data_IF_723614823525
#
_entry.id   IF_723614823525
#
_cell.length_a   1.000
_cell.length_b   1.000
_cell.length_c   1.000
_cell.angle_alpha   90.00
_cell.angle_beta   90.00
_cell.angle_gamma   90.00
#
_symmetry.space_group_name_H-M   'P 1'
#
loop_
_entity.id
_entity.type
_entity.pdbx_description
1 polymer ?
#
# COMPACT_ATOMS: atom_id res chain seq x y z
N UNK A 1 -13.86 -16.55 3.17
CA UNK A 1 -14.39 -15.42 2.87
C UNK A 1 -15.42 -16.17 2.20
N UNK A 2 -16.64 -15.55 2.50
CA UNK A 2 -18.22 -15.06 1.36
C UNK A 2 -18.09 -14.00 1.59
N UNK A 3 -19.33 -14.07 0.70
CA UNK A 3 -19.69 -12.60 -0.27
C UNK A 3 -20.29 -11.46 0.66
N UNK A 4 -21.00 -12.13 1.99
CA UNK A 4 -21.64 -11.40 3.21
C UNK A 4 -20.82 -11.29 4.13
N UNK A 5 -19.37 -11.66 4.47
CA UNK A 5 -18.40 -11.08 5.45
C UNK A 5 -17.87 -10.03 5.48
N UNK A 6 -18.16 -9.75 6.59
CA UNK A 6 -17.00 -7.92 6.94
C UNK A 6 -15.70 -7.98 6.25
N UNK A 7 -15.25 -7.02 5.33
CA UNK A 7 -14.14 -7.22 4.98
C UNK A 7 -12.91 -5.95 5.24
N UNK A 8 -12.10 -6.27 5.89
CA UNK A 8 -11.16 -4.85 6.71
C UNK A 8 -10.12 -4.89 5.63
N UNK A 9 -10.02 -3.67 5.88
CA UNK A 9 -8.78 -3.19 4.82
C UNK A 9 -8.47 -1.65 4.32
N UNK A 10 -6.83 -1.62 5.26
CA UNK A 10 -6.11 -0.50 5.26
C UNK A 10 -6.51 0.19 3.78
N UNK A 11 -6.52 1.56 4.38
CA UNK A 11 -6.24 2.76 2.97
C UNK A 11 -4.94 3.78 3.57
N UNK A 12 -4.51 4.71 2.85
CA UNK A 12 -3.59 5.14 3.05
C UNK A 12 -3.60 5.86 4.69
N UNK A 13 -5.14 6.51 4.52
CA UNK A 13 -5.53 7.51 5.89
C UNK A 13 -6.17 7.22 7.26
N UNK A 14 -6.85 5.50 6.79
CA UNK A 14 -7.80 4.86 7.47
C UNK A 14 -7.73 3.71 7.27
N UNK A 15 -8.71 3.15 8.06
CA UNK A 15 -8.99 1.32 7.73
C UNK A 15 -10.81 1.41 7.79
N UNK A 16 -10.93 0.90 6.69
CA UNK A 16 -12.21 0.53 6.09
C UNK A 16 -13.04 -0.69 6.32
N UNK A 17 -14.14 -0.75 6.65
CA UNK A 17 -14.88 -2.70 6.65
C UNK A 17 -15.90 -2.17 5.71
N UNK A 18 -15.42 -3.48 4.80
CA UNK A 18 -16.64 -2.84 3.71
C UNK A 18 -17.27 -4.44 3.05
N UNK A 19 -18.65 -5.12 2.99
CA UNK A 19 -19.04 -5.74 2.21
C UNK A 19 -18.69 -6.17 0.68
N UNK A 20 -18.42 -7.51 0.17
CA UNK A 20 -17.98 -7.50 -0.78
C UNK A 20 -19.14 -7.60 -1.62
N UNK A 21 -19.24 -6.68 -2.96
CA UNK A 21 -20.51 -7.18 -3.61
C UNK A 21 -20.17 -8.40 -4.98
N UNK A 22 -19.04 -9.10 -5.27
CA UNK A 22 -18.64 -9.66 -5.53
C UNK A 22 -16.92 -10.72 -5.31
N UNK A 23 -17.07 -11.89 -5.97
CA UNK A 23 -15.80 -12.77 -5.23
C UNK A 23 -15.53 -13.17 -6.65
N UNK A 24 -14.05 -12.97 -7.41
CA UNK A 24 -14.72 -13.12 -8.74
C UNK A 24 -13.21 -14.18 -8.42
N UNK A 25 -13.29 -15.53 -9.17
CA UNK A 25 -11.89 -16.42 -9.11
C UNK A 25 -11.50 -16.13 -10.87
N UNK A 26 -10.18 -16.27 -10.91
CA UNK A 26 -9.60 -15.91 -12.41
C UNK A 26 -9.83 -17.76 -12.88
N UNK A 27 -10.32 -17.82 -14.08
CA UNK A 27 -10.25 -19.27 -15.03
C UNK A 27 -8.85 -19.32 -15.18
N UNK A 28 -9.11 -20.83 -15.03
CA UNK A 28 -8.04 -21.54 -15.68
C UNK A 28 -6.95 -21.16 -17.32
N UNK A 29 -5.89 -20.83 -17.52
CA UNK A 29 -5.41 -20.56 -18.76
C UNK A 29 -6.03 -21.12 -20.04
N UNK A 30 -6.51 -22.26 -19.77
CA UNK A 30 -6.60 -23.28 -20.73
C UNK A 30 -8.29 -22.51 -21.03
N UNK A 31 -9.43 -22.21 -20.94
CA UNK A 31 -10.61 -21.84 -20.70
C UNK A 31 -10.54 -20.50 -21.15
N UNK A 32 -9.76 -19.70 -21.20
CA UNK A 32 -9.68 -18.18 -21.24
C UNK A 32 -9.71 -18.36 -23.30
N UNK A 33 -11.23 -18.74 -23.60
CA UNK A 33 -11.40 -18.42 -25.46
C UNK A 33 -11.73 -17.31 -25.87
N UNK A 34 -12.02 -16.45 -24.56
CA UNK A 34 -12.99 -14.94 -24.57
C UNK A 34 -11.99 -14.12 -23.79
N UNK A 35 -11.60 -13.02 -24.14
CA UNK A 35 -10.64 -12.13 -23.04
C UNK A 35 -11.31 -11.87 -22.35
N UNK A 36 -12.72 -11.54 -22.71
CA UNK A 36 -13.82 -10.60 -21.60
C UNK A 36 -13.88 -11.55 -20.71
N UNK A 37 -13.83 -13.06 -20.08
CA UNK A 37 -14.50 -13.96 -19.77
C UNK A 37 -13.07 -14.28 -18.63
N UNK A 38 -12.89 -13.79 -18.28
CA UNK A 38 -11.47 -13.75 -17.30
C UNK A 38 -11.63 -14.72 -15.80
N UNK A 39 -13.05 -14.08 -15.52
CA UNK A 39 -13.46 -14.21 -14.33
C UNK A 39 -14.41 -15.49 -14.24
N UNK A 40 -14.80 -16.22 -13.36
CA UNK A 40 -15.73 -16.94 -12.60
C UNK A 40 -16.48 -16.34 -11.17
N UNK A 41 -17.85 -15.61 -11.13
CA UNK A 41 -18.25 -15.55 -9.79
C UNK A 41 -18.41 -16.89 -9.38
N UNK A 42 -17.84 -16.53 -7.88
CA UNK A 42 -18.23 -17.72 -6.56
C UNK A 42 -18.77 -16.66 -5.43
N UNK A 43 -19.53 -17.46 -4.71
CA UNK A 43 -19.77 -16.75 -3.27
C UNK A 43 -19.48 -17.19 -2.05
N UNK A 44 -18.10 -18.22 -1.86
CA UNK A 44 -17.30 -18.52 -0.90
C UNK A 44 -15.32 -19.11 -1.61
N UNK A 45 -15.29 -18.38 -0.68
CA UNK A 45 -13.31 -19.04 -1.22
C UNK A 45 -12.89 -19.46 -0.08
N UNK A 46 -12.18 -20.70 -0.46
CA UNK A 46 -11.59 -21.29 1.05
C UNK A 46 -10.01 -21.16 0.92
N UNK A 47 -9.06 -21.11 1.57
CA UNK A 47 -7.75 -20.81 1.89
C UNK A 47 -6.69 -21.36 0.57
N UNK A 48 -5.99 -20.76 0.06
CA UNK A 48 -5.09 -20.61 -0.42
C UNK A 48 -5.49 -20.45 -2.24
N UNK A 49 -5.90 -19.51 -2.36
CA UNK A 49 -6.56 -19.13 -3.40
C UNK A 49 -6.40 -17.41 -4.00
N UNK A 50 -5.75 -17.22 -5.28
CA UNK A 50 -5.70 -15.97 -5.79
C UNK A 50 -7.41 -15.57 -5.61
N UNK A 51 -8.19 -14.38 -5.74
CA UNK A 51 -9.24 -14.10 -5.44
C UNK A 51 -9.11 -11.92 -6.32
N UNK A 52 -10.14 -11.77 -7.15
CA UNK A 52 -10.54 -10.48 -7.22
C UNK A 52 -11.50 -10.17 -6.53
N UNK A 53 -11.81 -9.72 -5.39
CA UNK A 53 -12.72 -8.70 -4.36
C UNK A 53 -13.08 -7.50 -5.02
N UNK A 54 -14.33 -6.86 -5.41
CA UNK A 54 -15.21 -6.34 -5.89
C UNK A 54 -15.98 -5.42 -5.13
N UNK A 55 -15.71 -4.34 -4.47
CA UNK A 55 -16.68 -3.09 -4.13
C UNK A 55 -16.45 -1.95 -4.42
N UNK A 56 -17.02 -0.90 -4.11
CA UNK A 56 -17.36 0.33 -4.73
C UNK A 56 -16.13 0.86 -3.43
N UNK A 57 -15.87 0.79 -2.17
CA UNK A 57 -15.00 1.48 -1.22
C UNK A 57 -13.91 0.70 -1.72
N UNK A 58 -13.24 -0.18 -1.94
CA UNK A 58 -11.81 -0.56 -2.49
C UNK A 58 -10.80 0.24 -3.03
N UNK A 59 -11.40 1.28 -3.30
CA UNK A 59 -10.87 2.14 -3.85
C UNK A 59 -9.76 3.26 -2.84
N UNK A 60 -8.50 3.18 -3.38
CA UNK A 60 -7.69 3.62 -2.20
C UNK A 60 -6.85 2.44 -1.67
N UNK A 61 -7.49 1.13 -1.41
CA UNK A 61 -6.47 0.31 -0.45
C UNK A 61 -5.30 0.33 -1.04
N UNK A 62 -3.80 0.06 -0.17
CA UNK A 62 -2.64 0.07 -0.40
C UNK A 62 -2.15 -1.59 -0.49
N UNK A 63 -1.39 -1.18 -1.47
CA UNK A 63 -1.25 -3.02 -2.08
C UNK A 63 -0.33 -3.35 -0.45
N UNK A 64 -0.48 -4.93 -0.58
CA UNK A 64 0.82 -5.01 0.46
C UNK A 64 0.02 -5.48 1.72
N UNK A 65 -1.17 -4.95 2.27
CA UNK A 65 -1.76 -5.07 3.44
C UNK A 65 -2.67 -6.27 3.18
N UNK A 66 -2.41 -6.81 4.56
CA UNK A 66 -3.27 -7.78 5.27
C UNK A 66 -4.93 -7.31 5.03
N UNK A 67 -5.64 -8.30 4.59
CA UNK A 67 -7.55 -8.49 4.41
C UNK A 67 -7.73 -9.81 5.42
N UNK A 68 -8.19 -8.86 6.35
CA UNK A 68 -9.11 -9.75 7.23
C UNK A 68 -10.99 -10.03 6.99
N UNK A 69 -11.17 -11.28 7.03
CA UNK A 69 -12.46 -10.88 6.69
C UNK A 69 -13.06 -11.77 8.30
N UNK A 70 -14.43 -11.08 8.54
CA UNK A 70 -15.39 -11.71 9.46
C UNK A 70 -16.65 -11.41 9.32
N UNK A 71 -17.30 -12.71 9.99
CA UNK A 71 -18.61 -12.65 10.38
C UNK A 71 -19.55 -11.85 10.61
N UNK A 72 -18.77 -11.46 11.84
CA UNK A 72 -19.14 -10.35 13.23
C UNK A 72 -18.79 -8.98 13.31
N UNK A 73 -19.18 -8.27 13.59
CA UNK A 73 -19.20 -6.66 12.96
C UNK A 73 -18.36 -6.62 14.48
N UNK A 74 -18.10 -7.07 15.83
CA UNK A 74 -17.59 -7.05 16.83
C UNK A 74 -16.23 -7.13 16.04
N UNK A 75 -15.99 -8.18 15.78
CA UNK A 75 -14.39 -9.05 15.63
C UNK A 75 -13.84 -8.39 14.55
N UNK A 76 -14.52 -7.63 13.13
CA UNK A 76 -14.42 -6.60 12.37
C UNK A 76 -13.76 -5.83 12.97
N UNK A 77 -14.40 -5.04 14.23
CA UNK A 77 -13.46 -3.90 14.93
C UNK A 77 -12.48 -3.90 15.49
N UNK A 78 -12.34 -5.09 16.26
CA UNK A 78 -10.96 -5.74 16.83
C UNK A 78 -10.05 -5.68 15.34
N UNK A 79 -10.09 -6.62 14.53
CA UNK A 79 -9.42 -6.24 13.32
C UNK A 79 -9.06 -4.78 13.02
N UNK A 80 -9.96 -3.91 12.65
CA UNK A 80 -9.77 -2.63 12.37
C UNK A 80 -8.63 -2.22 13.27
N UNK A 81 -8.73 -1.99 14.66
CA UNK A 81 -7.96 -1.84 15.38
C UNK A 81 -6.25 -2.12 15.47
N UNK A 82 -5.97 -3.66 15.18
CA UNK A 82 -4.92 -3.97 15.18
C UNK A 82 -4.40 -3.37 13.64
N UNK A 83 -5.06 -3.43 12.74
CA UNK A 83 -4.65 -2.97 11.11
C UNK A 83 -4.46 -1.25 11.36
N UNK A 84 -5.44 -0.98 12.50
CA UNK A 84 -4.64 0.98 12.65
C UNK A 84 -3.18 1.25 13.02
N UNK A 85 -2.99 0.22 14.18
CA UNK A 85 -1.81 -0.32 15.11
C UNK A 85 -0.38 -0.75 14.42
N UNK A 86 -0.87 -0.94 13.24
CA UNK A 86 0.43 -1.61 12.39
C UNK A 86 0.81 -0.66 11.05
N UNK A 87 0.05 -0.19 10.98
CA UNK A 87 -0.39 1.11 10.17
C UNK A 87 0.81 2.29 10.42
N UNK A 88 0.38 2.52 11.78
CA UNK A 88 0.48 3.63 12.55
C UNK A 88 2.62 3.17 12.50
N UNK A 89 3.02 2.33 12.43
CA UNK A 89 4.15 1.92 12.65
C UNK A 89 5.14 1.89 11.48
N UNK A 90 4.41 1.78 10.71
CA UNK A 90 5.14 1.49 9.20
C UNK A 90 5.18 3.14 8.60
N UNK A 91 4.41 4.10 8.42
CA UNK A 91 4.68 5.29 8.21
C UNK A 91 5.11 6.28 8.95
N UNK A 92 6.30 7.08 8.53
CA UNK A 92 7.32 7.65 8.78
C UNK A 92 7.01 9.44 8.32
N UNK A 93 6.99 10.25 8.85
CA UNK A 93 6.49 11.88 8.64
C UNK A 93 6.77 12.66 9.61
N UNK A 94 7.76 12.39 10.44
CA UNK A 94 8.31 12.96 11.64
C UNK A 94 9.72 13.80 11.92
N UNK A 95 10.45 13.11 10.88
CA UNK A 95 12.36 13.79 11.17
C UNK A 95 12.01 15.04 9.89
N UNK A 96 12.73 16.05 10.72
CA UNK A 96 13.22 17.52 9.65
C UNK A 96 13.98 17.01 8.61
N UNK A 97 15.41 16.12 8.79
CA UNK A 97 16.24 15.91 8.16
C UNK A 97 16.46 14.41 8.04
N UNK A 98 16.58 13.74 7.18
CA UNK A 98 16.88 12.26 6.53
C UNK A 98 16.23 11.89 4.72
N UNK A 99 16.52 10.94 4.43
CA UNK A 99 15.85 10.08 3.33
C UNK A 99 14.65 10.21 3.09
N UNK A 100 14.03 10.37 1.70
CA UNK A 100 12.64 10.03 1.33
C UNK A 100 12.51 8.83 0.76
N UNK A 101 12.08 7.95 1.54
CA UNK A 101 11.58 6.79 0.89
C UNK A 101 10.01 6.46 0.54
N UNK A 102 10.18 6.09 -0.70
CA UNK A 102 8.89 5.74 -1.13
C UNK A 102 9.07 4.09 -2.33
N UNK A 103 8.20 3.21 -2.14
CA UNK A 103 7.82 1.91 -2.38
C UNK A 103 7.01 1.77 -2.50
N UNK A 104 6.12 0.78 -3.49
CA UNK A 104 5.05 0.26 -4.33
C UNK A 104 3.96 -0.59 -3.04
N UNK A 105 5.04 -0.93 -2.12
CA UNK A 105 4.17 -2.10 -0.92
C UNK A 105 4.47 -1.71 0.34
N UNK A 106 3.38 -1.89 1.24
CA UNK A 106 3.72 -1.87 2.72
C UNK A 106 4.90 -2.44 2.83
N UNK A 107 5.27 -3.94 2.32
CA UNK A 107 6.04 -4.96 3.23
C UNK A 107 7.22 -4.75 2.68
N UNK A 108 7.51 -3.89 1.27
CA UNK A 108 8.85 -3.75 1.06
C UNK A 108 9.37 -1.96 1.57
N UNK A 109 8.56 -1.10 1.77
CA UNK A 109 8.27 0.04 2.90
C UNK A 109 8.90 -0.55 4.15
N UNK A 110 8.16 -1.40 4.84
CA UNK A 110 9.09 -1.66 6.29
C UNK A 110 10.45 -2.62 6.14
N UNK A 111 11.01 -3.15 4.80
CA UNK A 111 11.92 -3.63 4.98
C UNK A 111 13.34 -3.23 4.35
N UNK A 112 13.05 -1.85 3.87
CA UNK A 112 13.61 -1.23 3.32
C UNK A 112 13.99 0.15 4.95
N UNK A 113 12.94 -0.03 5.27
CA UNK A 113 12.81 1.04 6.55
C UNK A 113 13.51 0.13 8.17
N UNK A 114 13.54 -0.64 7.98
CA UNK A 114 14.24 -1.49 8.85
C UNK A 114 16.34 -1.49 8.52
N UNK A 115 15.94 -1.70 7.31
CA UNK A 115 17.51 -1.90 6.70
C UNK A 115 18.00 -0.28 7.07
N UNK A 116 17.52 1.17 6.71
CA UNK A 116 18.02 1.77 6.52
C UNK A 116 18.34 2.43 8.14
N UNK A 117 17.17 1.72 9.26
CA UNK A 117 17.14 1.99 11.11
C UNK A 117 18.31 0.96 11.31
N UNK A 118 19.12 -0.22 10.98
CA UNK A 118 19.81 -0.80 11.06
C UNK A 118 21.22 -0.15 10.74
N UNK A 119 21.50 0.52 9.66
CA UNK A 119 22.47 1.41 8.75
C UNK A 119 22.60 2.60 9.70
N UNK A 120 21.71 2.86 10.34
CA UNK A 120 21.49 4.48 11.17
C UNK A 120 21.39 5.31 10.57
N UNK A 121 21.07 5.51 9.15
CA UNK A 121 20.46 6.48 8.24
C UNK A 121 18.94 7.01 8.56
N UNK A 122 18.95 8.14 8.87
CA UNK A 122 17.59 9.15 9.17
C UNK A 122 16.88 9.09 8.34
N UNK A 123 15.37 8.92 8.48
CA UNK A 123 14.28 8.61 7.35
C UNK A 123 13.52 9.70 7.59
N UNK A 124 13.38 10.52 6.79
CA UNK A 124 12.47 11.89 7.05
C UNK A 124 11.26 11.66 6.71
N UNK A 125 10.72 10.92 5.56
CA UNK A 125 9.95 10.42 5.43
C UNK A 125 9.98 9.00 4.39
N UNK A 126 8.45 8.08 5.14
CA UNK A 126 8.49 6.83 4.48
C UNK A 126 6.93 6.73 3.92
N UNK A 127 6.78 6.46 2.74
CA UNK A 127 5.24 6.61 2.59
C UNK A 127 5.29 5.78 1.18
N UNK A 128 4.08 4.95 0.38
CA UNK A 128 3.68 4.16 -0.34
C UNK A 128 3.09 5.29 -1.75
N UNK A 129 3.59 4.56 -2.67
CA UNK A 129 3.22 5.03 -4.27
C UNK A 129 4.23 6.23 -4.81
N UNK A 130 3.78 6.73 -6.00
CA UNK A 130 4.66 7.40 -6.55
C UNK A 130 5.34 8.68 -6.35
N UNK A 131 6.43 8.33 -6.94
CA UNK A 131 7.49 9.89 -6.32
C UNK A 131 7.04 11.15 -7.35
N UNK A 132 6.58 11.95 -6.19
CA UNK A 132 5.84 13.55 -6.58
C UNK A 132 6.56 14.62 -7.22
N UNK A 133 6.54 15.27 -7.57
CA UNK A 133 7.02 17.01 -7.33
C UNK A 133 7.16 17.51 -6.01
N UNK A 134 6.30 17.05 -4.91
CA UNK A 134 6.64 17.33 -3.23
C UNK A 134 7.63 16.81 -2.93
N UNK A 135 7.75 15.32 -3.29
CA UNK A 135 8.69 14.52 -2.48
C UNK A 135 10.16 15.34 -2.89
N UNK A 136 10.37 15.08 -4.33
CA UNK A 136 11.68 16.07 -4.87
C UNK A 136 11.84 17.73 -3.93
N UNK A 137 10.94 18.50 -4.31
CA UNK A 137 11.26 19.48 -3.16
C UNK A 137 11.32 19.82 -1.61
N UNK A 138 11.00 18.70 -0.59
CA UNK A 138 11.59 18.03 0.28
C UNK A 138 13.01 18.05 0.19
N UNK A 139 13.05 17.25 -0.43
CA UNK A 139 14.50 16.14 -0.76
C UNK A 139 15.68 17.79 -1.03
N UNK A 140 14.83 18.14 -2.04
CA UNK A 140 16.19 19.70 -2.02
C UNK A 140 15.94 20.43 -0.98
N UNK A 141 15.09 20.41 -0.04
CA UNK A 141 15.04 21.56 1.31
C UNK A 141 15.34 20.83 2.46
N UNK A 142 15.62 19.16 2.39
CA UNK A 142 17.03 18.71 3.07
C UNK A 142 18.26 18.64 2.79
N UNK A 143 18.67 18.36 1.34
CA UNK A 143 20.00 18.76 0.65
C UNK A 143 20.58 20.22 0.88
N UNK A 144 19.73 21.21 1.51
CA UNK A 144 20.47 22.67 1.63
C UNK A 144 20.82 21.93 3.22
N UNK A 145 20.33 21.79 4.28
CA UNK A 145 20.64 21.24 5.60
C UNK A 145 21.77 20.11 5.86
N UNK A 146 21.60 18.92 4.95
CA UNK A 146 22.69 18.16 4.66
C UNK A 146 22.87 17.46 3.54
N UNK A 147 23.85 17.97 2.78
CA UNK A 147 23.63 17.36 0.86
C UNK A 147 23.86 15.94 0.91
N UNK A 148 24.09 15.03 2.34
CA UNK A 148 24.48 13.46 1.71
C UNK A 148 22.77 12.77 2.12
N UNK A 149 21.68 13.61 2.78
CA UNK A 149 20.48 13.43 2.99
C UNK A 149 19.30 13.89 2.24
N UNK A 150 19.51 14.78 1.59
CA UNK A 150 18.94 15.21 0.31
C UNK A 150 18.26 14.43 -0.39
N UNK A 151 17.90 12.99 -0.36
CA UNK A 151 17.66 11.89 -1.88
C UNK A 151 16.47 11.39 -1.41
N UNK A 152 15.88 10.95 -2.81
CA UNK A 152 14.65 10.18 -2.66
C UNK A 152 15.44 9.24 -2.82
N UNK A 153 14.89 8.09 -1.86
CA UNK A 153 14.82 6.20 -2.62
C UNK A 153 13.26 6.13 -2.86
N UNK A 154 13.50 5.31 -4.21
CA UNK A 154 12.20 4.87 -4.85
C UNK A 154 12.37 3.38 -5.07
N UNK A 155 11.84 2.37 -4.78
CA UNK A 155 11.76 1.66 -5.12
C UNK A 155 10.25 0.77 -5.68
N UNK A 156 10.45 0.11 -6.94
CA UNK A 156 9.20 -0.23 -8.08
C UNK A 156 8.20 0.79 -7.80
N UNK A 157 8.59 2.02 -8.08
CA UNK A 157 7.72 3.18 -8.10
C UNK A 157 7.80 3.74 -9.54
N UNK A 158 6.72 4.45 -9.99
CA UNK A 158 7.08 5.48 -10.92
C UNK A 158 7.10 7.08 -10.62
N UNK A 159 8.01 7.49 -11.11
CA UNK A 159 8.45 9.19 -11.18
C UNK A 159 7.34 9.88 -12.55
N UNK A 160 6.61 10.62 -11.55
CA UNK A 160 5.62 11.52 -12.37
C UNK A 160 6.75 12.52 -13.06
N UNK A 161 6.35 13.15 -14.51
CA UNK A 161 6.78 13.88 -15.65
C UNK A 161 7.37 15.46 -14.34
N UNK A 162 5.98 15.26 -13.75
CA UNK A 162 6.59 17.10 -13.38
C UNK A 162 7.87 16.87 -12.18
N UNK A 163 7.16 15.10 -11.76
CA UNK A 163 8.86 15.52 -10.55
C UNK A 163 10.25 15.06 -11.24
N UNK A 164 10.32 14.80 -12.74
CA UNK A 164 11.15 14.34 -13.31
C UNK A 164 12.17 15.79 -13.74
N UNK A 165 11.10 16.47 -13.88
CA UNK A 165 11.26 18.13 -14.85
C UNK A 165 11.54 18.60 -13.62
N UNK A 166 11.38 18.47 -12.22
CA UNK A 166 12.01 19.12 -10.90
C UNK A 166 13.47 18.30 -10.55
N UNK A 167 13.91 17.23 -11.03
CA UNK A 167 15.18 16.73 -10.83
C UNK A 167 16.69 17.58 -11.63
N UNK A 168 15.79 17.92 -12.96
CA UNK A 168 16.55 18.45 -13.85
C UNK A 168 17.54 20.03 -13.46
N UNK A 169 16.28 20.65 -12.90
CA UNK A 169 16.89 22.20 -12.56
C UNK A 169 17.28 21.97 -10.92
#
# INVERSE_FOLDING_TARGET
LKKDDNVVVAKRDSVIITKPKALLLPKPLDEMRDPRDKFKPIDEVQAAAGIKIASPELDGVLPGTTVYASSDSDTANEFKKTLESEMESVFIDTETTGVILKCDTIGSLEAITEMLRRQQVPIAKADIGPVTRRDIMQAKAIKEKDRHLGVVLAFNVKIFDDAKTCLLY
#
